data_IF_801398840043
#
_entry.id   IF_801398840043
#
_cell.length_a   1.000
_cell.length_b   1.000
_cell.length_c   1.000
_cell.angle_alpha   90.00
_cell.angle_beta   90.00
_cell.angle_gamma   90.00
#
_symmetry.space_group_name_H-M   'P 1'
#
loop_
_entity.id
_entity.type
_entity.pdbx_description
1 polymer ?
#
# COMPACT_ATOMS: atom_id res chain seq x y z
N UNK A 1 -20.33 -53.77 -56.37
CA UNK A 1 -21.11 -53.08 -54.95
C UNK A 1 -20.28 -52.06 -54.71
N UNK A 2 -21.32 -51.26 -53.76
CA UNK A 2 -20.94 -49.99 -53.24
C UNK A 2 -21.05 -50.06 -51.75
N UNK A 3 -19.21 -49.29 -51.57
CA UNK A 3 -18.94 -49.11 -50.35
C UNK A 3 -18.28 -47.28 -50.12
N UNK A 4 -19.05 -46.68 -50.41
CA UNK A 4 -18.87 -45.21 -49.45
C UNK A 4 -18.42 -45.54 -48.84
N UNK A 5 -16.88 -44.98 -48.12
CA UNK A 5 -16.62 -44.73 -46.75
C UNK A 5 -16.64 -43.64 -46.78
N UNK A 6 -17.61 -43.01 -45.72
CA UNK A 6 -17.75 -41.44 -45.23
C UNK A 6 -16.31 -41.03 -44.06
N UNK A 7 -15.28 -39.91 -44.67
CA UNK A 7 -14.19 -39.83 -44.11
C UNK A 7 -15.04 -38.47 -43.26
N UNK A 8 -15.08 -38.74 -41.91
CA UNK A 8 -15.86 -37.30 -40.92
C UNK A 8 -14.69 -36.78 -40.77
N UNK A 9 -14.46 -35.60 -40.75
CA UNK A 9 -12.85 -34.41 -40.69
C UNK A 9 -13.66 -33.81 -39.34
N UNK A 10 -13.35 -34.25 -38.19
CA UNK A 10 -13.94 -33.67 -36.79
C UNK A 10 -12.78 -32.23 -37.00
N UNK A 11 -13.10 -31.38 -37.43
CA UNK A 11 -12.28 -30.19 -37.16
C UNK A 11 -12.70 -29.38 -35.49
N UNK A 12 -11.94 -29.82 -34.61
CA UNK A 12 -12.08 -29.25 -33.18
C UNK A 12 -11.43 -27.90 -33.25
N UNK A 13 -12.84 -26.95 -33.23
CA UNK A 13 -12.58 -25.74 -33.28
C UNK A 13 -12.40 -25.67 -31.84
N UNK A 14 -10.96 -25.41 -31.45
CA UNK A 14 -10.06 -24.52 -30.14
C UNK A 14 -10.62 -23.49 -30.32
N UNK A 15 -11.79 -23.10 -29.60
CA UNK A 15 -11.91 -21.65 -29.31
C UNK A 15 -10.68 -21.43 -28.43
N UNK A 16 -9.79 -20.16 -28.56
CA UNK A 16 -9.33 -19.51 -28.18
C UNK A 16 -9.76 -18.68 -27.18
N UNK A 17 -10.09 -18.68 -25.75
CA UNK A 17 -10.82 -17.84 -25.13
C UNK A 17 -9.09 -17.32 -24.36
N UNK A 18 -8.89 -16.19 -25.28
CA UNK A 18 -8.37 -15.05 -24.59
C UNK A 18 -8.91 -14.59 -23.68
N UNK A 19 -8.97 -14.85 -22.45
CA UNK A 19 -8.81 -14.22 -21.31
C UNK A 19 -8.10 -13.20 -21.56
N UNK A 20 -8.56 -11.87 -21.71
CA UNK A 20 -8.25 -10.71 -20.97
C UNK A 20 -8.56 -10.58 -19.36
N UNK A 21 -7.79 -11.00 -18.46
CA UNK A 21 -8.49 -10.26 -17.81
C UNK A 21 -8.71 -8.45 -17.40
N UNK A 22 -9.86 -8.43 -17.03
CA UNK A 22 -10.37 -6.71 -16.93
C UNK A 22 -10.26 -6.88 -15.56
N UNK A 23 -8.97 -6.89 -15.09
CA UNK A 23 -8.69 -5.99 -13.98
C UNK A 23 -9.93 -4.91 -13.21
N UNK A 24 -10.49 -5.73 -12.45
CA UNK A 24 -11.24 -4.75 -11.22
C UNK A 24 -10.61 -5.11 -9.88
N UNK A 25 -9.15 -4.81 -10.00
CA UNK A 25 -8.78 -4.74 -8.44
C UNK A 25 -8.70 -3.26 -7.95
N UNK A 26 -8.89 -2.95 -6.53
CA UNK A 26 -8.70 -1.94 -5.54
C UNK A 26 -7.41 -0.88 -6.38
N UNK A 27 -8.11 0.16 -6.69
CA UNK A 27 -6.98 1.27 -7.49
C UNK A 27 -6.83 2.31 -6.31
N UNK A 28 -5.95 2.75 -6.12
CA UNK A 28 -5.99 4.49 -5.27
C UNK A 28 -6.30 5.33 -6.62
N UNK A 29 -7.06 5.56 -6.40
CA UNK A 29 -7.73 6.90 -7.11
C UNK A 29 -8.00 8.26 -6.86
N UNK A 30 -8.15 8.02 -5.64
CA UNK A 30 -7.93 9.33 -4.68
C UNK A 30 -6.75 9.45 -3.48
N UNK A 31 -6.59 10.19 -3.87
CA UNK A 31 -4.99 10.73 -2.67
C UNK A 31 -6.02 10.81 -1.37
N UNK A 32 -5.29 10.99 -0.23
CA UNK A 32 -5.81 10.88 1.25
C UNK A 32 -6.30 12.66 0.92
N UNK A 33 -7.55 12.51 1.99
CA UNK A 33 -8.71 14.17 2.71
C UNK A 33 -7.67 14.67 4.02
N UNK A 34 -6.67 15.22 4.17
CA UNK A 34 -6.13 15.83 4.80
C UNK A 34 -6.72 17.45 5.79
N UNK A 35 -7.21 17.19 6.83
CA UNK A 35 -7.75 18.45 8.10
C UNK A 35 -6.18 19.26 8.07
N UNK A 36 -5.76 20.61 7.55
CA UNK A 36 -5.13 21.45 7.81
C UNK A 36 -4.71 21.84 9.10
N UNK A 37 -3.81 21.80 9.83
CA UNK A 37 -3.65 22.05 11.04
C UNK A 37 -1.32 22.43 10.95
N UNK A 38 -1.47 23.62 11.37
CA UNK A 38 -0.07 24.25 11.63
C UNK A 38 1.12 23.46 12.37
N UNK A 39 2.19 23.29 10.76
CA UNK A 39 3.68 22.57 11.53
C UNK A 39 4.05 23.10 12.75
N UNK A 40 4.43 22.18 13.72
CA UNK A 40 5.69 21.49 14.24
C UNK A 40 5.25 19.95 15.28
N UNK A 41 5.65 18.99 14.77
CA UNK A 41 5.13 17.81 15.55
C UNK A 41 3.78 17.73 15.25
N UNK A 42 2.74 18.09 13.94
CA UNK A 42 1.78 17.85 13.79
C UNK A 42 1.38 16.49 14.09
N UNK A 43 -0.19 16.59 14.76
CA UNK A 43 -1.08 15.27 14.23
C UNK A 43 -2.21 16.11 13.62
N UNK A 44 -2.32 15.08 12.28
CA UNK A 44 -3.62 15.34 11.39
C UNK A 44 -4.42 14.31 11.26
N UNK A 45 -5.74 14.13 11.00
CA UNK A 45 -6.87 13.26 10.47
C UNK A 45 -7.00 13.14 9.15
N UNK A 46 -6.89 11.79 8.56
CA UNK A 46 -7.12 11.56 7.19
C UNK A 46 -8.48 10.61 7.14
N UNK A 47 -9.25 10.71 6.22
CA UNK A 47 -10.21 10.13 5.70
C UNK A 47 -9.81 8.33 4.94
N UNK A 48 -8.58 8.25 5.12
CA UNK A 48 -8.06 7.08 4.79
C UNK A 48 -7.03 6.71 4.87
N UNK A 49 -5.90 7.43 5.43
CA UNK A 49 -4.66 7.04 5.74
C UNK A 49 -4.34 7.29 7.30
N UNK A 50 -3.09 6.04 7.44
CA UNK A 50 -3.34 6.03 8.91
C UNK A 50 -1.41 5.84 9.00
N UNK A 51 -0.36 6.53 9.65
CA UNK A 51 0.91 6.06 9.72
C UNK A 51 1.96 7.99 9.74
N UNK A 52 2.64 8.00 8.64
CA UNK A 52 3.47 9.06 9.25
C UNK A 52 4.11 9.60 7.85
N UNK A 53 3.50 10.94 7.76
CA UNK A 53 4.23 11.64 6.43
C UNK A 53 5.75 12.36 7.15
N UNK A 54 6.80 12.97 6.40
CA UNK A 54 7.65 14.29 6.40
C UNK A 54 7.42 15.03 5.36
N UNK A 55 7.02 16.66 5.32
CA UNK A 55 7.07 17.49 4.32
C UNK A 55 8.37 17.74 4.50
N UNK A 56 9.18 18.18 3.13
CA UNK A 56 10.16 19.43 2.73
C UNK A 56 9.63 19.99 2.08
N UNK A 57 10.55 20.83 0.97
CA UNK A 57 10.12 21.80 -0.24
C UNK A 57 10.02 20.75 -1.35
N UNK A 58 9.75 21.52 -2.19
CA UNK A 58 9.70 20.71 -3.63
C UNK A 58 11.29 20.51 -4.21
N UNK A 59 11.93 19.09 -4.90
CA UNK A 59 12.51 18.70 -5.44
C UNK A 59 13.57 18.04 -4.49
N UNK A 60 13.03 17.89 -2.87
CA UNK A 60 14.04 17.77 -1.72
C UNK A 60 13.71 16.32 -1.31
N UNK A 61 12.70 15.71 -1.74
CA UNK A 61 13.04 14.30 -0.88
C UNK A 61 13.35 13.17 -1.95
N UNK A 62 14.26 12.88 -1.87
CA UNK A 62 14.88 11.90 -2.95
C UNK A 62 15.01 10.35 -2.79
N UNK A 63 14.02 9.71 -1.22
CA UNK A 63 14.42 8.21 -1.09
C UNK A 63 13.41 7.94 -0.01
N UNK A 64 12.40 7.11 0.15
CA UNK A 64 11.63 6.40 1.27
C UNK A 64 12.04 5.24 0.86
N UNK A 65 12.52 4.68 2.13
CA UNK A 65 12.48 3.24 2.41
C UNK A 65 11.60 2.82 3.58
N UNK A 66 11.44 1.32 3.71
CA UNK A 66 10.20 0.74 4.57
C UNK A 66 10.49 -0.52 4.88
N UNK A 67 10.29 -1.34 5.83
CA UNK A 67 10.12 -2.40 6.46
C UNK A 67 8.88 -2.74 7.59
N UNK A 68 8.44 -3.91 6.94
CA UNK A 68 7.20 -4.40 8.04
C UNK A 68 7.06 -5.65 8.05
N UNK A 69 5.82 -6.45 8.84
CA UNK A 69 5.79 -7.50 8.92
C UNK A 69 3.86 -7.56 8.37
N UNK A 70 3.83 -8.06 7.58
CA UNK A 70 2.15 -8.37 7.00
C UNK A 70 1.28 -8.77 8.12
N UNK A 71 0.46 -7.55 8.42
CA UNK A 71 -0.38 -8.67 9.35
C UNK A 71 -1.51 -9.59 9.40
N UNK A 72 -1.87 -10.46 10.18
CA UNK A 72 -3.08 -10.77 9.56
C UNK A 72 -4.38 -9.99 9.50
N UNK A 73 -4.75 -9.77 8.51
CA UNK A 73 -6.24 -9.22 8.00
C UNK A 73 -6.98 -10.01 7.90
N UNK A 74 -8.37 -9.58 8.34
CA UNK A 74 -9.74 -9.91 7.98
C UNK A 74 -10.55 -9.20 6.67
N UNK A 75 -10.61 -9.51 5.79
CA UNK A 75 -11.35 -9.15 4.77
C UNK A 75 -13.01 -9.33 4.20
N UNK A 76 -13.10 -9.91 5.16
CA UNK A 76 -14.59 -10.33 5.40
C UNK A 76 -15.25 -8.86 5.42
N UNK A 77 -16.87 -9.19 4.66
CA UNK A 77 -17.66 -7.91 4.33
C UNK A 77 -16.76 -7.09 3.41
N UNK A 78 -16.03 -7.59 2.11
CA UNK A 78 -15.75 -6.46 1.17
C UNK A 78 -14.71 -5.73 1.49
N UNK A 79 -14.06 -5.98 2.98
CA UNK A 79 -13.28 -4.72 3.39
C UNK A 79 -11.74 -5.04 2.89
N UNK A 80 -10.65 -3.74 2.47
CA UNK A 80 -9.60 -4.33 2.08
C UNK A 80 -8.39 -3.19 3.01
N UNK A 81 -7.23 -3.42 3.16
CA UNK A 81 -6.08 -2.63 3.88
C UNK A 81 -4.85 -2.49 2.73
N UNK A 82 -4.06 -1.40 2.69
CA UNK A 82 -2.81 -1.54 1.41
C UNK A 82 -1.85 -1.18 2.80
N UNK A 83 -0.36 -1.41 2.85
CA UNK A 83 0.52 -0.41 3.84
C UNK A 83 1.69 -0.62 2.82
N UNK A 84 1.96 0.54 2.52
CA UNK A 84 3.27 0.86 1.58
C UNK A 84 4.07 2.08 2.27
N UNK A 85 4.72 2.53 1.60
CA UNK A 85 5.92 3.88 1.29
C UNK A 85 5.64 4.44 0.13
N UNK A 86 5.74 5.51 0.14
CA UNK A 86 5.73 6.84 -0.74
C UNK A 86 6.97 7.84 -0.39
N UNK A 87 6.74 8.98 -1.74
CA UNK A 87 6.83 9.96 -1.87
C UNK A 87 5.44 10.60 -2.19
N UNK A 88 5.87 12.00 -2.36
CA UNK A 88 4.31 12.82 -2.71
C UNK A 88 3.19 12.10 -2.32
N UNK A 89 1.81 12.77 -2.86
CA UNK A 89 0.32 12.56 -2.24
C UNK A 89 0.54 12.98 -1.08
N UNK A 90 1.22 12.99 -0.19
CA UNK A 90 0.75 14.21 1.14
C UNK A 90 -0.06 15.51 1.04
N UNK A 91 0.46 16.51 -0.11
CA UNK A 91 0.64 17.95 -0.35
C UNK A 91 -0.05 17.93 -1.66
N UNK A 92 0.16 17.30 -2.22
CA UNK A 92 0.11 17.47 -4.18
C UNK A 92 -0.92 16.06 -4.39
N UNK A 93 -0.27 16.17 -5.96
CA UNK A 93 -1.20 15.54 -6.68
C UNK A 93 -0.88 14.12 -7.27
N UNK A 94 0.25 13.79 -7.02
CA UNK A 94 0.92 12.54 -7.70
C UNK A 94 1.44 11.50 -5.83
N UNK A 95 1.43 10.34 -6.52
CA UNK A 95 2.38 9.42 -5.01
C UNK A 95 3.14 8.28 -5.91
N UNK A 96 4.08 8.14 -5.63
CA UNK A 96 4.95 7.34 -6.08
C UNK A 96 5.07 6.29 -4.49
N UNK A 97 4.81 4.88 -5.15
CA UNK A 97 4.60 4.33 -4.01
C UNK A 97 4.58 2.23 -4.36
N UNK A 98 5.11 1.78 -3.01
CA UNK A 98 5.52 0.76 -3.13
C UNK A 98 4.83 -0.31 -1.67
N UNK A 99 3.94 -1.23 -1.90
CA UNK A 99 3.52 -1.81 -0.36
C UNK A 99 2.50 -3.07 -1.13
N UNK A 100 1.95 -3.88 -0.18
CA UNK A 100 1.46 -4.70 0.10
C UNK A 100 -0.46 -4.23 0.29
N UNK A 101 -1.25 -5.14 -0.71
CA UNK A 101 -3.15 -4.80 -0.55
C UNK A 101 -3.19 -6.07 0.14
N UNK A 102 -4.02 -6.03 1.23
CA UNK A 102 -5.00 -7.23 1.40
C UNK A 102 -6.17 -6.88 0.92
N UNK A 103 -7.21 -7.91 0.01
CA UNK A 103 -8.40 -7.83 -0.50
C UNK A 103 -9.04 -9.26 0.08
N UNK A 104 -9.94 -9.31 -0.18
CA UNK A 104 -10.82 -10.37 -0.05
C UNK A 104 -10.83 -11.30 -1.91
N UNK A 105 -10.31 -12.42 -1.36
CA UNK A 105 -9.94 -13.41 -3.28
C UNK A 105 -11.00 -13.63 -4.00
N UNK A 106 -11.03 -13.62 -5.12
CA UNK A 106 -12.15 -14.26 -5.86
C UNK A 106 -12.72 -12.75 -6.03
N UNK A 107 -12.01 -11.58 -6.32
CA UNK A 107 -12.38 -10.42 -6.52
C UNK A 107 -13.91 -9.65 -5.54
N UNK A 108 -13.29 -10.00 -4.51
CA UNK A 108 -14.65 -9.66 -3.46
C UNK A 108 -15.74 -10.89 -3.25
N UNK A 109 -15.07 -11.73 -3.51
CA UNK A 109 -16.72 -12.78 -3.89
C UNK A 109 -16.38 -13.63 -2.93
N UNK A 110 -15.26 -13.93 -2.28
CA UNK A 110 -14.64 -14.90 -1.14
C UNK A 110 -14.38 -14.04 0.06
N UNK A 111 -14.30 -15.14 1.26
CA UNK A 111 -13.78 -14.38 2.25
C UNK A 111 -12.58 -14.40 2.84
N UNK A 112 -11.67 -15.67 2.14
CA UNK A 112 -10.25 -15.48 1.71
C UNK A 112 -9.26 -14.60 1.99
N UNK A 113 -8.57 -14.01 2.91
CA UNK A 113 -7.39 -12.28 2.21
C UNK A 113 -6.75 -13.02 1.89
N UNK A 114 -6.47 -12.15 0.05
CA UNK A 114 -5.41 -12.19 -0.76
C UNK A 114 -4.29 -10.83 -0.45
N UNK A 115 -2.93 -11.50 0.00
CA UNK A 115 -1.87 -10.32 -0.37
C UNK A 115 -0.71 -9.98 -1.83
N UNK A 116 -1.31 -9.01 -2.24
CA UNK A 116 -0.51 -8.25 -3.38
C UNK A 116 0.27 -7.35 -3.15
N UNK A 117 1.15 -7.77 -4.00
CA UNK A 117 2.83 -6.73 -4.35
C UNK A 117 2.69 -5.91 -4.82
N UNK A 118 2.35 -4.67 -4.79
CA UNK A 118 2.56 -4.09 -5.76
C UNK A 118 3.17 -2.90 -5.92
N UNK A 119 3.48 -1.87 -7.18
CA UNK A 119 3.80 -0.62 -6.76
C UNK A 119 2.74 0.18 -7.87
N UNK A 120 3.01 2.12 -7.47
CA UNK A 120 1.96 2.59 -8.75
C UNK A 120 3.12 3.62 -8.61
N UNK A 121 2.68 4.59 -9.58
CA UNK A 121 3.43 5.77 -9.93
C UNK A 121 1.88 7.14 -10.36
N UNK A 122 1.11 7.26 -9.50
CA UNK A 122 0.35 7.91 -9.21
C UNK A 122 0.08 9.10 -10.35
N UNK A 123 -0.68 9.05 -11.27
CA UNK A 123 -2.20 8.95 -11.60
C UNK A 123 -2.73 7.83 -12.34
N UNK A 124 -1.38 6.98 -13.03
CA UNK A 124 -1.30 5.79 -13.76
C UNK A 124 -1.89 4.63 -12.35
N UNK A 125 -2.62 3.52 -13.34
CA UNK A 125 -3.08 2.47 -12.13
C UNK A 125 -1.82 1.62 -11.62
N UNK A 126 -2.02 1.17 -10.80
CA UNK A 126 -0.78 -0.03 -9.85
C UNK A 126 -1.06 -1.11 -10.57
N UNK A 127 0.68 -1.53 -10.56
CA UNK A 127 0.95 -2.58 -11.36
C UNK A 127 1.25 -3.58 -9.95
N UNK A 128 0.63 -4.85 -10.37
CA UNK A 128 0.72 -6.14 -9.72
C UNK A 128 1.53 -7.14 -9.98
N UNK A 129 2.42 -7.41 -8.72
CA UNK A 129 3.90 -8.57 -9.10
C UNK A 129 2.95 -10.01 -9.58
N UNK A 130 3.93 -10.83 -9.93
CA UNK A 130 3.63 -12.50 -10.47
C UNK A 130 3.51 -13.31 -9.06
N UNK A 131 3.47 -12.66 -7.99
CA UNK A 131 3.79 -13.73 -6.68
C UNK A 131 2.81 -12.72 -6.07
N UNK A 132 2.29 -13.86 -4.64
CA UNK A 132 1.80 -12.76 -3.77
C UNK A 132 2.12 -13.01 -2.39
N UNK A 133 2.00 -12.41 -1.42
CA UNK A 133 2.99 -12.69 -0.23
C UNK A 133 1.87 -13.35 0.83
N UNK A 134 2.06 -13.33 2.20
CA UNK A 134 1.76 -14.06 3.32
C UNK A 134 1.87 -13.12 4.72
N UNK A 135 0.38 -12.79 5.00
CA UNK A 135 0.84 -13.16 6.74
C UNK A 135 1.93 -13.05 7.67
N UNK A 136 2.46 -12.55 7.77
CA UNK A 136 3.98 -12.69 8.62
C UNK A 136 5.27 -12.81 7.83
N UNK A 137 5.27 -12.74 6.56
CA UNK A 137 6.02 -12.32 5.80
C UNK A 137 7.05 -10.59 6.14
N UNK A 138 7.88 -11.11 5.84
CA UNK A 138 9.11 -9.59 6.15
C UNK A 138 9.03 -9.09 4.57
N UNK A 139 8.54 -7.64 4.86
CA UNK A 139 8.84 -6.36 3.67
C UNK A 139 9.96 -5.46 3.65
N UNK A 140 10.63 -5.69 3.02
CA UNK A 140 11.29 -4.25 2.60
C UNK A 140 10.83 -3.61 1.28
N UNK A 141 10.78 -2.54 1.50
CA UNK A 141 9.92 -1.72 0.33
C UNK A 141 11.23 -0.37 0.11
N UNK A 142 11.17 0.04 -1.01
CA UNK A 142 11.91 1.77 -1.17
C UNK A 142 11.12 2.50 -2.75
N UNK A 143 11.24 3.24 -2.38
CA UNK A 143 10.96 4.38 -3.59
C UNK A 143 12.16 5.64 -3.45
N UNK A 144 12.40 5.62 -4.78
CA UNK A 144 13.60 6.64 -4.99
C UNK A 144 13.02 7.90 -6.02
N UNK A 145 13.32 8.69 -5.61
CA UNK A 145 13.61 10.21 -6.73
C UNK A 145 14.94 10.35 -7.41
N UNK A 146 15.19 10.04 -9.15
CA UNK A 146 16.23 9.64 -9.61
C UNK A 146 16.74 10.70 -10.14
N UNK A 147 16.05 12.02 -9.93
CA UNK A 147 16.07 13.25 -10.87
C UNK A 147 15.49 13.53 -11.71
N UNK A 148 14.78 14.96 -12.20
CA UNK A 148 14.32 14.92 -14.05
C UNK A 148 12.80 14.39 -13.89
N UNK A 149 12.03 14.05 -12.59
CA UNK A 149 10.82 13.41 -12.21
C UNK A 149 11.06 12.07 -12.57
N UNK A 150 11.79 11.09 -12.77
CA UNK A 150 12.03 9.97 -12.59
C UNK A 150 12.26 9.08 -11.22
N UNK A 151 11.25 7.86 -11.33
CA UNK A 151 11.40 7.60 -9.92
C UNK A 151 11.46 5.86 -9.88
N UNK A 152 11.92 5.29 -9.12
CA UNK A 152 12.35 3.91 -9.17
C UNK A 152 11.68 3.42 -7.58
N UNK A 153 11.08 2.32 -8.01
CA UNK A 153 10.28 1.65 -7.16
C UNK A 153 11.01 0.26 -6.41
N UNK A 154 11.26 -0.43 -5.59
CA UNK A 154 11.66 -2.22 -5.15
C UNK A 154 10.97 -2.22 -3.89
N UNK A 155 10.69 -3.62 -4.09
CA UNK A 155 10.16 -4.63 -3.13
C UNK A 155 10.43 -5.86 -3.39
N UNK A 156 11.10 -6.11 -1.94
CA UNK A 156 11.44 -7.72 -1.47
C UNK A 156 10.34 -7.96 -0.32
N UNK A 157 9.90 -9.74 -0.38
CA UNK A 157 9.40 -10.22 0.41
C UNK A 157 9.91 -11.51 1.04
N UNK A 158 10.21 -11.21 2.20
CA UNK A 158 10.54 -12.71 2.38
C UNK A 158 9.88 -13.64 3.90
N UNK A 159 10.22 -14.65 3.93
CA UNK A 159 9.67 -15.39 5.02
C UNK A 159 10.13 -14.86 6.32
N UNK A 160 9.59 -14.90 7.84
CA UNK A 160 9.96 -14.77 8.81
C UNK A 160 11.55 -15.24 9.37
N UNK A 161 11.99 -16.86 8.61
CA UNK A 161 13.25 -17.53 8.45
C UNK A 161 14.07 -17.22 7.46
N UNK A 162 14.21 -15.63 6.68
CA UNK A 162 14.78 -15.50 5.79
C UNK A 162 15.15 -16.04 4.39
N UNK A 163 13.88 -16.62 3.73
CA UNK A 163 13.95 -17.74 2.55
C UNK A 163 12.65 -16.30 1.88
N UNK A 164 13.46 -16.08 0.67
CA UNK A 164 13.11 -14.96 -0.36
C UNK A 164 11.67 -15.13 -0.62
N UNK A 165 10.34 -14.93 -0.79
CA UNK A 165 9.50 -15.23 -1.41
C UNK A 165 9.35 -14.54 -2.70
N UNK A 166 9.71 -13.06 -3.49
CA UNK A 166 9.91 -12.34 -4.37
C UNK A 166 10.60 -11.18 -4.14
N UNK A 167 10.70 -10.38 -5.55
CA UNK A 167 10.62 -9.45 -5.15
C UNK A 167 10.46 -8.46 -6.49
N UNK A 168 10.35 -7.39 -6.39
CA UNK A 168 9.30 -7.12 -7.67
C UNK A 168 9.82 -5.29 -7.88
N UNK A 169 9.89 -4.42 -8.44
CA UNK A 169 9.96 -3.62 -9.00
C UNK A 169 9.42 -2.45 -10.25
N UNK A 170 9.37 -0.92 -9.99
CA UNK A 170 8.98 -0.66 -11.34
C UNK A 170 10.06 0.80 -11.20
N UNK A 171 9.51 1.54 -12.49
CA UNK A 171 10.62 2.72 -13.07
C UNK A 171 9.49 3.74 -13.77
N UNK A 172 9.19 5.02 -13.58
CA UNK A 172 8.56 6.00 -14.81
C UNK A 172 8.88 6.88 -14.07
N UNK A 173 8.48 7.95 -15.19
CA UNK A 173 8.89 9.05 -15.37
C UNK A 173 7.42 10.36 -15.02
N UNK A 174 7.54 10.77 -13.73
CA UNK A 174 5.98 11.32 -13.20
C UNK A 174 6.17 12.49 -12.80
N UNK A 175 5.38 13.12 -14.52
CA UNK A 175 5.39 14.52 -14.54
C UNK A 175 4.74 15.06 -13.57
N UNK A 176 4.79 16.35 -12.65
CA UNK A 176 3.92 16.90 -11.91
C UNK A 176 4.39 16.55 -10.62
N UNK A 177 4.89 15.77 -10.34
CA UNK A 177 5.26 15.50 -9.15
C UNK A 177 5.76 16.50 -8.19
N UNK A 178 6.30 17.03 -7.16
CA UNK A 178 6.50 17.62 -6.42
C UNK A 178 7.38 17.32 -5.84
N UNK A 179 8.15 15.92 -5.43
CA UNK A 179 9.01 15.11 -4.85
C UNK A 179 9.17 16.15 -3.29
N UNK A 180 8.36 16.59 -2.51
CA UNK A 180 8.10 17.14 -1.00
C UNK A 180 7.38 16.70 -0.13
N UNK A 181 7.49 15.00 -0.01
CA UNK A 181 6.39 14.58 0.99
C UNK A 181 7.45 13.00 1.08
N UNK A 182 7.28 12.28 2.06
CA UNK A 182 7.89 10.97 2.54
C UNK A 182 6.78 10.26 3.37
N UNK A 183 6.25 9.33 3.05
CA UNK A 183 5.01 8.50 4.12
C UNK A 183 5.25 6.90 4.26
N UNK A 184 4.46 6.61 5.42
CA UNK A 184 4.37 5.38 5.79
C UNK A 184 3.40 4.65 5.92
N UNK A 185 2.34 4.37 5.44
CA UNK A 185 1.09 4.30 5.56
C UNK A 185 0.46 2.80 5.42
N UNK A 186 -0.35 2.66 6.63
CA UNK A 186 -1.61 1.96 6.38
C UNK A 186 -2.88 2.41 6.04
N UNK A 187 -3.90 2.32 4.69
CA UNK A 187 -4.48 2.98 4.23
C UNK A 187 -5.51 2.08 4.16
N UNK A 188 -6.70 2.49 3.62
CA UNK A 188 -7.94 2.18 3.04
C UNK A 188 -8.42 2.72 1.79
N UNK A 189 -7.86 1.46 0.96
CA UNK A 189 -8.22 1.88 -0.34
C UNK A 189 -9.01 2.51 -1.20
N UNK A 190 -8.46 3.60 -2.13
CA UNK A 190 -9.72 4.09 -2.99
C UNK A 190 -10.47 2.85 -4.03
N UNK A 191 -11.70 3.40 -4.88
CA UNK A 191 -11.68 2.91 -6.29
C UNK A 191 -12.50 4.59 -6.31
N UNK A 192 -13.29 4.01 -7.94
CA UNK A 192 -13.32 5.21 -8.47
C UNK A 192 -15.00 5.43 -7.65
N UNK A 193 -15.66 4.60 -6.95
CA UNK A 193 -17.01 5.17 -6.15
C UNK A 193 -16.35 5.61 -4.60
N UNK A 194 -15.27 5.46 -4.36
CA UNK A 194 -15.03 6.50 -3.21
C UNK A 194 -13.93 5.63 -2.00
N UNK A 195 -13.90 5.63 -0.89
CA UNK A 195 -12.32 4.97 -0.17
C UNK A 195 -13.57 3.42 0.29
N UNK A 196 -13.00 2.62 0.18
CA UNK A 196 -13.24 1.09 0.46
C UNK A 196 -13.50 0.75 2.08
N UNK A 197 -14.04 -0.26 2.52
CA UNK A 197 -14.14 -0.08 3.92
C UNK A 197 -12.99 -0.75 3.92
N UNK A 198 -12.08 -0.27 5.34
CA UNK A 198 -11.42 -0.28 5.97
C UNK A 198 -11.28 -2.09 6.65
N UNK A 199 -10.40 -3.32 6.04
CA UNK A 199 -10.36 -4.51 6.68
C UNK A 199 -9.79 -4.26 8.28
N UNK A 200 -10.04 -4.97 9.29
CA UNK A 200 -9.55 -5.46 10.36
C UNK A 200 -8.26 -6.14 9.88
N UNK A 201 -7.25 -4.98 10.23
CA UNK A 201 -5.86 -5.67 10.15
C UNK A 201 -5.00 -5.91 11.36
N UNK A 202 -6.01 -5.68 12.42
CA UNK A 202 -5.14 -5.54 14.20
C UNK A 202 -4.53 -5.26 14.23
N UNK A 203 -2.80 -4.96 13.76
CA UNK A 203 -1.60 -4.89 13.99
C UNK A 203 -0.92 -4.62 13.24
N UNK A 204 -0.31 -3.25 12.32
CA UNK A 204 0.68 -3.74 11.79
C UNK A 204 2.10 -2.92 12.04
N UNK A 205 3.41 -3.52 11.91
CA UNK A 205 4.49 -3.60 12.72
C UNK A 205 5.03 -2.81 11.62
N UNK A 206 5.89 -1.69 11.70
CA UNK A 206 6.74 -1.03 10.86
C UNK A 206 8.16 -0.80 11.54
N UNK A 207 9.32 -1.10 11.16
CA UNK A 207 10.33 -0.34 11.26
C UNK A 207 11.56 -1.50 11.84
N UNK A 208 12.94 -1.01 12.28
CA UNK A 208 14.18 -1.92 12.70
C UNK A 208 13.75 -2.50 13.84
N UNK A 209 12.94 -2.07 14.72
CA UNK A 209 12.70 -3.48 15.93
C UNK A 209 12.15 -4.07 15.82
N UNK A 210 11.17 -4.35 14.72
CA UNK A 210 10.52 -5.53 14.37
C UNK A 210 10.41 -6.67 13.58
N UNK A 211 11.24 -5.62 12.50
CA UNK A 211 11.59 -6.71 11.35
C UNK A 211 13.16 -7.14 11.64
N UNK A 212 13.88 -6.53 12.32
CA UNK A 212 15.57 -6.73 12.61
C UNK A 212 16.06 -6.37 11.08
N UNK A 213 15.45 -5.59 9.69
CA UNK A 213 15.96 -5.07 8.78
C UNK A 213 16.61 -3.69 9.23
N UNK A 214 18.00 -3.97 8.82
CA UNK A 214 18.79 -2.09 9.10
C UNK A 214 18.44 -1.30 8.09
N UNK A 215 18.73 -0.04 8.53
CA UNK A 215 18.37 0.73 7.13
C UNK A 215 16.85 0.67 6.71
N UNK A 216 15.92 0.77 7.23
CA UNK A 216 14.70 0.74 7.02
C UNK A 216 13.85 2.16 7.95
N UNK A 217 12.62 2.46 7.34
CA UNK A 217 12.11 3.16 7.96
C UNK A 217 13.13 4.85 7.95
N UNK A 218 13.55 4.70 6.65
CA UNK A 218 14.87 6.18 6.56
C UNK A 218 14.30 6.95 5.52
N UNK A 219 14.51 8.10 5.30
CA UNK A 219 14.16 9.19 4.16
C UNK A 219 15.59 9.75 3.74
N UNK A 220 15.92 10.22 2.52
CA UNK A 220 16.85 11.55 2.48
C UNK A 220 15.80 12.64 1.78
N UNK A 221 15.99 13.73 2.58
CA UNK A 221 15.48 15.19 2.46
C UNK A 221 16.78 16.07 2.70
N UNK A 222 16.94 16.81 1.44
CA UNK A 222 17.88 18.04 1.39
C UNK A 222 19.07 17.00 1.33
N UNK A 223 18.80 16.06 1.28
CA UNK A 223 20.44 15.48 0.71
C UNK A 223 20.83 14.47 2.63
N UNK A 224 19.97 14.92 3.35
CA UNK A 224 20.44 14.21 4.84
C UNK A 224 19.70 12.97 4.80
N UNK A 225 20.34 11.47 5.03
CA UNK A 225 19.90 10.27 5.01
C UNK A 225 19.82 10.10 6.49
N UNK A 226 18.60 9.66 7.16
CA UNK A 226 18.10 9.94 8.46
C UNK A 226 17.01 8.96 9.10
N UNK A 227 16.90 8.07 9.91
CA UNK A 227 15.58 7.67 9.81
C UNK A 227 14.25 8.67 10.17
N UNK A 228 13.14 8.30 10.09
CA UNK A 228 12.10 9.19 9.62
C UNK A 228 11.70 9.90 11.00
N UNK A 229 12.23 9.16 12.10
CA UNK A 229 11.78 10.33 13.70
C UNK A 229 12.94 11.33 13.58
N UNK A 230 13.65 11.43 12.47
CA UNK A 230 14.90 12.47 12.77
C UNK A 230 14.51 13.94 12.08
N UNK A 231 13.02 13.70 10.92
CA UNK A 231 13.06 14.62 10.70
C UNK A 231 11.16 15.33 11.31
N UNK A 232 11.20 14.98 12.35
CA UNK A 232 9.88 15.54 13.23
C UNK A 232 8.45 15.56 12.13
N UNK A 233 8.64 14.14 11.60
CA UNK A 233 7.07 14.33 10.89
C UNK A 233 6.19 13.87 11.51
N UNK A 234 4.70 14.34 10.67
CA UNK A 234 3.58 14.70 10.65
C UNK A 234 2.64 13.42 11.19
N UNK A 235 2.21 12.77 12.45
CA UNK A 235 1.19 11.92 12.47
C UNK A 235 0.00 11.99 11.92
N UNK A 236 -0.61 10.96 11.77
CA UNK A 236 -1.89 10.95 10.35
C UNK A 236 -2.50 9.75 10.86
N UNK A 237 -4.01 9.90 11.78
CA UNK A 237 -4.89 9.41 12.43
C UNK A 237 -5.61 8.97 11.13
N UNK A 238 -6.14 7.67 11.16
CA UNK A 238 -7.51 7.68 10.53
C UNK A 238 -8.64 7.96 10.79
N UNK A 239 -9.73 8.51 10.36
CA UNK A 239 -10.94 8.73 11.13
C UNK A 239 -12.23 8.91 10.24
N UNK A 240 -13.03 8.01 10.94
CA UNK A 240 -14.64 8.02 9.86
C UNK A 240 -14.85 9.38 9.71
N UNK A 241 -15.89 9.61 9.12
CA UNK A 241 -16.79 10.70 9.13
C UNK A 241 -17.02 11.66 10.22
N UNK A 242 -17.51 10.81 10.87
CA UNK A 242 -17.59 10.98 12.54
C UNK A 242 -16.22 11.83 13.23
N UNK A 243 -15.28 11.91 12.73
CA UNK A 243 -13.87 11.99 13.28
C UNK A 243 -13.56 11.07 14.70
N UNK A 244 -14.15 9.67 14.10
CA UNK A 244 -13.78 8.35 15.32
C UNK A 244 -12.28 7.68 14.22
N UNK A 245 -11.27 7.87 15.30
CA UNK A 245 -10.31 6.58 14.94
C UNK A 245 -10.98 5.56 14.49
N UNK A 246 -10.41 4.93 12.84
CA UNK A 246 -10.52 3.93 12.15
C UNK A 246 -9.07 3.47 12.14
N UNK A 247 -7.64 3.68 12.42
CA UNK A 247 -6.98 3.65 12.74
C UNK A 247 -5.65 4.77 12.99
N UNK A 248 -5.28 4.06 14.33
CA UNK A 248 -4.30 5.14 14.89
C UNK A 248 -2.56 4.53 15.19
N UNK A 249 -1.55 5.54 14.20
CA UNK A 249 -0.16 5.33 14.41
C UNK A 249 -0.24 4.91 16.17
N UNK A 250 1.07 4.21 16.70
CA UNK A 250 1.95 4.57 17.87
C UNK A 250 2.82 5.53 17.64
N UNK A 251 3.54 6.05 18.51
CA UNK A 251 4.61 7.20 18.64
C UNK A 251 5.68 5.80 18.47
N UNK A 252 6.29 6.73 17.68
CA UNK A 252 7.85 6.32 16.88
C UNK A 252 8.88 5.94 18.20
N UNK A 253 9.26 4.64 18.31
CA UNK A 253 10.13 4.23 19.23
C UNK A 253 11.48 4.70 19.28
N UNK A 254 12.40 4.42 20.31
CA UNK A 254 13.72 5.49 20.64
C UNK A 254 14.72 5.34 19.24
N UNK A 255 14.29 4.45 18.40
CA UNK A 255 15.18 4.04 17.50
C UNK A 255 15.01 4.80 16.23
N UNK A 256 14.21 5.43 16.27
CA UNK A 256 13.48 6.73 15.51
C UNK A 256 13.25 5.96 14.02
N UNK A 257 13.27 4.89 14.03
CA UNK A 257 12.71 4.12 13.08
C UNK A 257 11.29 3.32 13.01
N UNK A 258 11.07 2.85 14.25
CA UNK A 258 9.84 1.95 14.64
C UNK A 258 8.63 2.38 15.19
N UNK A 259 7.09 1.60 14.71
CA UNK A 259 6.17 2.22 14.98
C UNK A 259 5.41 0.92 14.93
N UNK A 260 3.85 0.73 15.33
CA UNK A 260 2.89 0.08 14.65
C UNK A 260 1.83 1.37 14.29
N UNK A 261 0.84 0.63 13.10
CA UNK A 261 -0.56 1.25 13.23
C UNK A 261 -1.46 0.25 13.86
N UNK A 262 -2.39 0.30 14.42
CA UNK A 262 -3.69 -0.22 15.01
C UNK A 262 -5.20 0.30 14.39
N UNK A 263 -5.39 -0.79 13.95
CA UNK A 263 -7.09 -1.01 13.59
C UNK A 263 -7.83 -0.66 14.98
N UNK A 264 -8.42 0.71 14.56
CA UNK A 264 -9.67 0.83 15.61
C UNK A 264 -10.60 0.44 15.81
N UNK A 265 -11.30 -0.64 16.49
CA UNK A 265 -12.74 -0.40 16.49
C UNK A 265 -13.82 0.35 17.15
N UNK A 266 -13.93 1.40 15.92
CA UNK A 266 -14.94 2.20 16.23
C UNK A 266 -16.26 1.54 15.32
N UNK A 267 -16.76 0.64 16.66
CA UNK A 267 -18.52 0.76 16.74
C UNK A 267 -19.22 -0.08 15.32
N UNK A 268 -18.94 -0.84 14.56
CA UNK A 268 -19.94 -1.60 13.81
C UNK A 268 -21.07 -1.81 14.52
N UNK A 269 -21.61 -1.13 15.50
CA UNK A 269 -23.10 -1.87 16.05
C UNK A 269 -23.97 -1.36 15.24
N UNK A 270 -24.12 -1.91 14.30
CA UNK A 270 -25.50 -2.03 13.47
C UNK A 270 -26.62 -3.04 14.19
N UNK A 271 -27.63 -2.32 15.29
CA UNK A 271 -27.94 -3.07 16.01
C UNK A 271 -29.19 -3.97 15.18
N UNK A 272 -28.99 -5.09 15.47
CA UNK A 272 -30.02 -6.07 14.67
C UNK A 272 -31.00 -5.90 15.91
N UNK A 273 -31.36 -5.42 16.02
CA UNK A 273 -33.00 -5.25 16.65
C UNK A 273 -33.81 -6.35 16.19
N UNK A 274 -34.35 -7.17 17.24
CA UNK A 274 -35.44 -8.25 17.27
C UNK A 274 -36.74 -7.30 17.41
#
# INVERSE_FOLDING_TARGET
MISKKIIIILISLAMIFSFVPVLFGASHSKLPVFEENSFLMGTTESSNWAGYAIVGTNDSVHNASMSMIIPTTDTSGGSYAAFWVGIDGFNDQTVEQTGILAEPSGHGHNSETVYYVWYEFYPSAPVYASFTASAGDYVYANVTYDGGHNFSTFISVSTSSGNLVGIFSGHANVKGANDDSAEWIAEAPASSTGILPLANFGEAYYGQYYTGISLTNYATINGHFATMGSFSPTEIIMVNQQGQPEATPSAILGDGSSFTVTYDQSSSSHGHGH
#
